data_IF_619806534797
#
_entry.id   IF_619806534797
#
_cell.length_a   1.000
_cell.length_b   1.000
_cell.length_c   1.000
_cell.angle_alpha   90.00
_cell.angle_beta   90.00
_cell.angle_gamma   90.00
#
_symmetry.space_group_name_H-M   'P 1'
#
loop_
_entity.id
_entity.type
_entity.pdbx_description
1 polymer ?
#
# COMPACT_ATOMS: atom_id res chain seq x y z
N UNK A 1 -2.22 -3.23 8.99
CA UNK A 1 -2.53 -5.08 8.69
C UNK A 1 -0.63 -4.94 9.11
N UNK A 2 -1.11 -6.58 10.25
CA UNK A 2 0.27 -6.99 10.73
C UNK A 2 0.78 -7.78 9.94
N UNK A 3 1.91 -8.59 10.17
CA UNK A 3 2.29 -9.96 9.26
C UNK A 3 1.51 -11.24 9.41
N UNK A 4 0.86 -11.46 10.68
CA UNK A 4 -0.15 -12.69 10.89
C UNK A 4 -1.51 -12.36 10.77
N UNK A 5 -1.46 -11.64 10.14
CA UNK A 5 -3.21 -11.38 10.18
C UNK A 5 -4.16 -12.17 8.76
N UNK A 6 -2.92 -12.72 7.85
CA UNK A 6 -3.26 -13.51 6.24
C UNK A 6 -2.89 -15.12 7.03
N UNK A 7 -4.31 -15.75 6.13
CA UNK A 7 -4.18 -17.21 6.74
C UNK A 7 -2.63 -18.07 6.37
N UNK A 8 -2.27 -17.41 4.90
CA UNK A 8 -1.18 -17.78 4.23
C UNK A 8 -0.16 -17.60 5.62
N UNK A 9 0.25 -16.73 5.88
CA UNK A 9 0.80 -15.94 6.96
C UNK A 9 0.91 -16.81 8.51
N UNK A 10 0.03 -17.68 8.50
CA UNK A 10 -0.44 -18.33 10.14
C UNK A 10 -1.12 -17.84 10.50
N UNK A 11 -2.23 -16.92 10.05
CA UNK A 11 -3.40 -16.49 11.47
C UNK A 11 -4.12 -17.86 10.93
N UNK A 12 -4.58 -17.94 12.58
CA UNK A 12 -5.55 -19.53 13.16
C UNK A 12 -7.20 -19.22 12.49
N UNK A 13 -7.72 -18.60 12.19
CA UNK A 13 -9.20 -18.17 11.72
C UNK A 13 -8.89 -18.87 9.84
N UNK A 14 -7.59 -18.24 9.45
CA UNK A 14 -7.82 -18.81 7.84
C UNK A 14 -8.83 -17.77 7.05
N UNK A 15 -8.82 -16.83 7.61
CA UNK A 15 -10.62 -16.19 6.90
C UNK A 15 -9.88 -14.90 5.86
N UNK A 16 -8.68 -15.32 5.05
CA UNK A 16 -8.36 -14.48 3.74
C UNK A 16 -8.52 -15.54 2.94
N UNK A 17 -9.50 -16.51 2.18
CA UNK A 17 -9.11 -16.97 1.17
C UNK A 17 -8.62 -17.02 0.10
N UNK A 18 -8.92 -15.48 -0.40
CA UNK A 18 -8.28 -14.85 -1.53
C UNK A 18 -6.60 -14.29 -1.61
N UNK A 19 -6.91 -13.86 -0.71
CA UNK A 19 -5.36 -13.48 -0.68
C UNK A 19 -4.23 -14.61 -0.55
N UNK A 20 -4.75 -15.17 0.38
CA UNK A 20 -4.43 -16.78 0.52
C UNK A 20 -4.31 -17.80 -1.21
N UNK A 21 -5.04 -17.60 -1.56
CA UNK A 21 -5.02 -18.11 -3.30
C UNK A 21 -4.00 -17.15 -3.94
N UNK A 22 -4.01 -15.90 -4.11
CA UNK A 22 -3.35 -14.73 -4.89
C UNK A 22 -1.85 -15.31 -4.34
N UNK A 23 -1.69 -15.14 -3.30
CA UNK A 23 -0.13 -15.95 -2.74
C UNK A 23 -0.14 -17.69 -3.63
N UNK A 24 -1.06 -18.51 -3.46
CA UNK A 24 -0.76 -19.39 -3.91
C UNK A 24 -0.59 -19.53 -5.55
N UNK A 25 -1.05 -18.49 -6.33
CA UNK A 25 -0.62 -18.44 -7.87
C UNK A 25 0.40 -17.32 -7.61
N UNK A 26 1.00 -17.07 -7.20
CA UNK A 26 2.17 -16.32 -7.18
C UNK A 26 3.37 -15.78 -6.27
N UNK A 27 3.95 -15.11 -5.52
CA UNK A 27 5.55 -15.42 -5.02
C UNK A 27 4.85 -14.50 -3.81
N UNK A 28 4.88 -15.31 -2.48
CA UNK A 28 5.29 -14.42 -1.10
C UNK A 28 6.53 -14.20 -0.73
N UNK A 29 6.54 -12.86 0.00
CA UNK A 29 7.82 -12.69 0.79
C UNK A 29 7.65 -12.66 2.06
N UNK A 30 8.27 -13.71 2.52
CA UNK A 30 8.08 -13.62 4.34
C UNK A 30 9.28 -12.45 4.59
N UNK A 31 10.36 -12.09 4.47
CA UNK A 31 10.52 -10.58 5.15
C UNK A 31 10.47 -9.64 3.74
N UNK A 32 9.77 -9.22 4.01
CA UNK A 32 9.15 -8.11 3.23
C UNK A 32 8.55 -6.96 4.42
N UNK A 33 8.50 -5.73 4.07
CA UNK A 33 9.09 -4.86 5.30
C UNK A 33 8.47 -3.45 4.74
N UNK A 34 8.16 -2.23 5.51
CA UNK A 34 7.61 -1.20 5.20
C UNK A 34 8.12 0.08 5.89
N UNK A 35 8.61 1.35 5.30
CA UNK A 35 9.84 2.00 5.50
C UNK A 35 9.62 2.93 6.27
N UNK A 36 8.67 2.77 7.09
CA UNK A 36 8.45 3.80 8.79
C UNK A 36 7.75 3.05 9.60
N UNK A 37 7.30 3.25 10.79
CA UNK A 37 6.39 2.02 11.72
C UNK A 37 4.83 3.16 11.48
N UNK A 38 4.94 4.14 10.75
CA UNK A 38 3.57 4.49 10.56
C UNK A 38 3.20 4.98 9.06
N UNK A 39 1.56 5.44 8.79
CA UNK A 39 0.90 6.14 7.41
C UNK A 39 1.79 6.84 6.62
N UNK A 40 2.16 8.09 7.06
CA UNK A 40 2.18 8.90 5.56
C UNK A 40 3.70 8.83 5.49
N UNK A 41 4.65 8.32 6.20
CA UNK A 41 5.88 8.46 5.31
C UNK A 41 6.32 6.62 4.93
N UNK A 42 6.03 6.13 5.01
CA UNK A 42 6.01 5.01 4.07
C UNK A 42 5.17 4.99 3.31
N UNK A 43 3.54 5.52 3.06
CA UNK A 43 3.11 5.86 1.73
C UNK A 43 4.51 6.92 1.06
N UNK A 44 4.48 7.93 1.55
CA UNK A 44 5.09 9.01 0.47
C UNK A 44 6.86 8.07 0.65
N UNK A 45 7.25 7.46 0.70
CA UNK A 45 8.31 6.40 0.63
C UNK A 45 7.88 4.96 -0.73
N UNK A 46 6.78 4.84 -0.40
CA UNK A 46 6.37 3.86 -1.37
C UNK A 46 6.40 5.10 -2.77
N UNK A 47 5.43 6.01 -2.40
CA UNK A 47 5.39 6.61 -4.20
C UNK A 47 6.51 7.13 -4.83
N UNK A 48 7.45 7.64 -4.01
CA UNK A 48 8.72 7.93 -4.23
C UNK A 48 9.85 7.09 -4.49
N UNK A 49 10.21 5.85 -4.03
CA UNK A 49 10.95 5.42 -3.85
C UNK A 49 12.02 5.89 -3.07
N UNK A 50 12.06 6.28 -2.37
CA UNK A 50 13.07 7.42 -1.16
C UNK A 50 12.54 7.03 0.05
N UNK A 51 13.26 6.78 0.80
CA UNK A 51 13.37 6.52 2.55
C UNK A 51 13.09 8.16 2.95
N UNK A 52 12.10 8.11 3.98
CA UNK A 52 11.32 9.08 4.70
C UNK A 52 12.13 10.30 4.85
N UNK A 53 13.48 10.25 5.48
CA UNK A 53 14.20 11.28 5.82
C UNK A 53 14.88 11.87 4.52
N UNK A 54 14.43 11.28 3.28
CA UNK A 54 15.39 12.50 2.02
C UNK A 54 14.04 12.66 1.58
N UNK A 55 12.65 12.41 1.51
CA UNK A 55 11.97 12.90 0.68
C UNK A 55 10.61 13.40 2.03
N UNK A 56 11.14 14.24 2.74
CA UNK A 56 10.66 15.26 3.55
C UNK A 56 9.65 14.26 4.76
N UNK A 57 8.80 13.24 4.95
CA UNK A 57 8.24 13.04 5.74
C UNK A 57 8.57 12.27 7.22
N UNK A 58 9.44 13.62 7.87
CA UNK A 58 9.70 13.17 9.37
C UNK A 58 9.88 14.64 9.73
N UNK A 59 9.95 14.23 11.57
CA UNK A 59 10.02 15.32 12.25
C UNK A 59 11.50 15.57 12.28
N UNK A 60 11.99 16.78 13.29
CA UNK A 60 13.01 17.43 14.00
C UNK A 60 12.77 18.02 15.41
N UNK A 61 11.68 18.27 15.53
CA UNK A 61 10.98 18.61 16.82
C UNK A 61 11.91 17.93 18.09
N UNK A 62 11.84 16.56 18.07
CA UNK A 62 12.36 15.33 18.76
C UNK A 62 13.33 14.53 18.27
N UNK A 63 13.99 13.96 18.60
CA UNK A 63 14.67 12.86 18.17
C UNK A 63 13.79 11.90 18.24
N UNK A 64 13.79 10.98 17.33
CA UNK A 64 13.24 9.46 16.79
C UNK A 64 11.50 9.92 17.42
N UNK A 65 11.21 10.72 17.32
CA UNK A 65 9.90 10.74 16.87
C UNK A 65 9.16 10.26 15.75
N UNK A 66 7.87 9.94 15.52
CA UNK A 66 7.21 9.10 14.70
C UNK A 66 6.14 10.54 14.82
N UNK A 67 6.05 11.00 13.26
CA UNK A 67 5.00 11.73 12.15
C UNK A 67 4.44 11.53 11.20
N UNK A 68 3.33 12.42 11.04
CA UNK A 68 2.36 11.97 9.71
C UNK A 68 1.70 13.32 9.31
N UNK A 69 0.87 13.31 8.99
CA UNK A 69 -0.14 13.77 8.35
C UNK A 69 -1.58 14.51 8.75
N UNK A 70 -1.40 15.28 9.99
CA UNK A 70 -3.32 15.24 10.30
C UNK A 70 -3.96 16.29 9.57
N UNK A 71 -4.93 16.53 10.04
CA UNK A 71 -5.65 18.05 9.21
C UNK A 71 -5.21 18.65 9.79
N UNK A 72 -4.21 19.73 10.68
CA UNK A 72 -3.39 20.63 10.76
C UNK A 72 -2.00 20.44 10.24
N UNK A 73 -1.55 19.90 9.80
CA UNK A 73 -0.26 19.81 8.95
C UNK A 73 -0.07 21.17 7.82
N UNK A 74 0.80 21.69 8.16
CA UNK A 74 0.82 22.83 7.05
C UNK A 74 1.80 22.14 6.14
N UNK A 75 2.85 21.10 5.84
CA UNK A 75 3.60 20.43 4.96
C UNK A 75 2.76 19.33 4.61
N UNK A 76 3.12 18.74 3.51
CA UNK A 76 2.88 17.68 2.53
C UNK A 76 4.56 17.15 1.60
N UNK A 77 3.65 16.44 0.50
CA UNK A 77 5.19 16.19 -0.19
C UNK A 77 5.19 17.16 -0.96
N UNK A 78 6.77 17.51 -1.14
CA UNK A 78 6.72 18.41 -1.93
C UNK A 78 7.07 18.25 -3.69
N UNK A 79 6.76 19.35 -4.23
CA UNK A 79 6.78 19.01 -5.87
C UNK A 79 8.05 19.08 -6.08
N UNK A 80 9.45 18.69 -5.59
CA UNK A 80 10.61 18.33 -5.95
C UNK A 80 10.69 16.94 -6.18
N UNK A 81 9.77 16.47 -5.55
CA UNK A 81 9.82 14.85 -5.34
C UNK A 81 8.66 14.33 -6.48
N UNK A 82 9.41 13.09 -6.88
CA UNK A 82 8.59 12.94 -8.36
C UNK A 82 7.96 11.45 -8.29
N UNK A 83 6.48 11.04 -8.34
CA UNK A 83 6.61 10.34 -7.57
C UNK A 83 5.91 9.27 -8.73
N UNK A 84 6.15 7.99 -8.17
CA UNK A 84 5.54 6.89 -9.58
C UNK A 84 4.49 7.03 -10.75
N UNK A 85 3.37 7.38 -10.23
CA UNK A 85 2.11 8.07 -11.03
C UNK A 85 2.53 8.76 -11.82
N UNK A 86 3.46 10.15 -11.82
CA UNK A 86 4.00 11.00 -12.52
C UNK A 86 4.83 10.47 -13.79
N UNK A 87 5.62 9.49 -13.28
CA UNK A 87 6.32 8.10 -14.00
C UNK A 87 5.53 7.56 -15.21
N UNK A 88 5.01 6.93 -14.35
CA UNK A 88 3.94 6.13 -15.31
C UNK A 88 3.12 7.09 -16.61
N UNK A 89 2.54 8.31 -16.06
CA UNK A 89 1.95 8.74 -16.98
C UNK A 89 2.94 9.25 -18.03
N UNK A 90 4.05 9.20 -18.13
CA UNK A 90 5.12 9.43 -19.52
C UNK A 90 5.15 8.32 -19.86
N UNK A 91 4.59 7.54 -19.48
CA UNK A 91 4.91 6.41 -20.22
C UNK A 91 3.37 5.51 -21.08
N UNK A 92 2.47 6.66 -20.76
CA UNK A 92 0.84 6.43 -21.12
C UNK A 92 -0.08 5.64 -20.07
N UNK A 93 0.75 5.83 -19.28
CA UNK A 93 -0.52 5.23 -18.44
C UNK A 93 -1.79 6.10 -17.58
N UNK A 94 -2.64 5.52 -17.46
CA UNK A 94 -3.98 6.10 -16.82
C UNK A 94 -3.68 5.62 -15.36
N UNK A 95 -3.60 6.41 -13.98
CA UNK A 95 -3.52 6.76 -13.17
C UNK A 95 -4.42 6.92 -12.04
N UNK A 96 -5.00 5.84 -11.11
CA UNK A 96 -6.22 6.38 -10.27
C UNK A 96 -5.82 5.87 -8.86
N UNK A 97 -5.87 6.53 -7.88
CA UNK A 97 -6.09 6.20 -6.29
C UNK A 97 -7.35 6.17 -5.76
N UNK A 98 -7.41 5.26 -4.74
CA UNK A 98 -8.87 4.52 -4.03
C UNK A 98 -8.39 4.74 -2.43
N UNK A 99 -9.12 5.59 -1.77
CA UNK A 99 -8.54 5.23 -0.60
C UNK A 99 -7.79 6.34 -0.15
N UNK A 100 -6.99 6.18 1.12
CA UNK A 100 -6.43 7.39 1.77
C UNK A 100 -5.02 7.68 1.12
N UNK A 101 -4.92 8.79 0.76
CA UNK A 101 -3.75 9.61 0.39
C UNK A 101 -2.75 9.52 1.21
N UNK A 102 -3.03 10.72 2.46
CA UNK A 102 -2.13 10.91 3.73
C UNK A 102 -0.67 11.22 3.23
N UNK A 103 -0.32 12.39 1.59
CA UNK A 103 0.63 12.75 1.72
C UNK A 103 0.50 14.76 1.49
N UNK A 104 -0.32 14.48 2.15
CA UNK A 104 -0.71 16.02 2.39
C UNK A 104 -2.04 16.79 2.15
N UNK A 105 -2.95 17.19 2.66
CA UNK A 105 -4.60 18.27 2.26
C UNK A 105 -4.33 19.38 1.46
N UNK A 106 -3.37 19.83 1.74
CA UNK A 106 -3.61 21.13 1.27
C UNK A 106 -3.89 21.34 -0.32
N UNK A 107 -4.28 22.18 -0.93
CA UNK A 107 -4.42 22.36 -2.76
C UNK A 107 -2.85 21.42 -3.21
N UNK A 108 -2.03 22.42 -2.98
CA UNK A 108 -0.56 22.02 -3.56
C UNK A 108 -0.43 20.78 -3.29
N UNK A 109 -0.77 19.85 -2.14
CA UNK A 109 -0.33 18.63 -2.01
C UNK A 109 -1.61 17.35 -2.74
N UNK A 110 -2.23 17.88 -3.33
CA UNK A 110 -3.41 16.84 -4.20
C UNK A 110 -3.20 15.77 -5.16
N UNK A 111 -3.67 15.04 -4.89
CA UNK A 111 -2.85 13.59 -5.40
C UNK A 111 -3.07 13.48 -7.12
N UNK A 112 -3.61 14.70 -7.36
CA UNK A 112 -4.21 14.82 -9.03
C UNK A 112 -2.97 16.04 -9.90
N UNK A 113 -2.61 16.79 -9.04
CA UNK A 113 -1.30 17.62 -9.63
C UNK A 113 0.07 16.65 -9.38
N UNK A 114 0.07 15.54 -8.35
CA UNK A 114 0.98 14.37 -8.13
C UNK A 114 0.95 13.52 -8.95
N UNK A 115 0.63 13.64 -10.74
CA UNK A 115 0.49 12.23 -11.44
C UNK A 115 -0.74 11.29 -11.57
N UNK A 116 -1.56 11.06 -10.47
CA UNK A 116 -2.69 10.72 -10.79
C UNK A 116 -4.03 11.03 -11.45
N UNK A 117 -4.38 10.41 -12.32
CA UNK A 117 -5.93 11.44 -13.07
C UNK A 117 -7.29 11.13 -12.64
N UNK A 118 -7.15 10.06 -11.45
CA UNK A 118 -8.42 10.10 -11.29
C UNK A 118 -8.37 9.76 -9.47
N UNK A 119 -9.19 10.32 -8.52
CA UNK A 119 -9.50 9.89 -6.90
C UNK A 119 -10.58 9.77 -7.16
N UNK A 120 -10.57 8.79 -5.92
CA UNK A 120 -11.91 8.75 -5.26
C UNK A 120 -11.16 8.54 -3.32
N UNK A 121 -11.36 9.23 -2.80
CA UNK A 121 -10.74 9.09 -1.40
C UNK A 121 -10.95 9.86 0.05
N UNK A 122 -9.83 9.85 0.87
CA UNK A 122 -9.84 11.15 1.21
C UNK A 122 -8.15 11.30 1.62
N UNK A 123 -8.12 12.95 2.18
CA UNK A 123 -6.50 13.00 2.05
C UNK A 123 -6.18 12.72 3.65
N UNK A 124 -6.92 12.23 4.21
CA UNK A 124 -6.70 11.90 6.01
C UNK A 124 -7.09 10.47 6.71
N UNK A 125 -7.18 10.56 7.36
CA UNK A 125 -7.90 9.29 8.20
C UNK A 125 -9.13 9.16 8.24
N UNK A 126 -9.81 8.38 8.74
CA UNK A 126 -11.58 8.43 9.05
C UNK A 126 -12.01 8.58 10.40
N UNK A 127 -11.26 8.92 11.12
CA UNK A 127 -10.97 9.59 12.59
C UNK A 127 -12.14 10.18 13.15
N UNK A 128 -12.96 10.24 13.69
CA UNK A 128 -13.96 11.10 14.17
C UNK A 128 -15.54 10.77 15.02
N UNK A 129 -16.53 11.01 15.17
CA UNK A 129 -17.14 12.57 14.60
C UNK A 129 -16.70 13.40 15.73
N UNK A 130 -16.31 14.56 14.65
CA UNK A 130 -15.73 16.23 15.01
C UNK A 130 -16.86 17.07 15.39
N UNK A 131 -16.57 17.78 15.81
CA UNK A 131 -17.87 18.63 16.45
C UNK A 131 -17.96 20.08 15.28
N UNK A 132 -17.58 19.97 14.32
CA UNK A 132 -17.01 21.06 13.20
C UNK A 132 -17.17 22.78 13.75
N UNK A 133 -16.29 22.47 15.05
CA UNK A 133 -16.42 23.98 15.07
C UNK A 133 -15.06 23.97 15.27
N UNK A 134 -14.37 23.74 16.41
CA UNK A 134 -12.33 23.20 16.38
C UNK A 134 -12.40 22.61 14.89
N UNK A 135 -12.50 21.31 15.10
CA UNK A 135 -11.70 20.61 13.96
C UNK A 135 -12.76 20.47 12.98
N UNK A 136 -13.14 20.35 11.74
CA UNK A 136 -14.14 19.71 10.24
C UNK A 136 -13.95 18.20 10.86
N UNK A 137 -15.00 17.66 10.67
CA UNK A 137 -15.27 16.50 9.84
C UNK A 137 -14.31 15.91 8.19
N UNK A 138 -13.88 14.94 8.26
CA UNK A 138 -12.50 14.85 7.45
C UNK A 138 -13.27 14.53 5.81
N UNK A 139 -12.76 15.70 4.85
CA UNK A 139 -13.54 15.58 3.79
C UNK A 139 -13.56 14.13 2.99
N UNK A 140 -14.25 13.86 2.19
CA UNK A 140 -13.66 12.51 0.68
C UNK A 140 -14.10 13.80 -0.40
N UNK A 141 -12.94 13.37 -1.87
CA UNK A 141 -13.13 13.55 -2.50
C UNK A 141 -13.42 12.35 -3.50
N UNK A 142 -14.24 13.31 -4.84
CA UNK A 142 -14.03 12.44 -6.34
C UNK A 142 -12.98 13.20 -7.00
N UNK A 143 -12.05 13.05 -7.68
CA UNK A 143 -10.93 13.83 -7.92
C UNK A 143 -10.38 15.46 -7.67
N UNK A 144 -11.26 16.46 -8.15
CA UNK A 144 -10.69 17.95 -7.58
C UNK A 144 -11.73 18.20 -6.28
N UNK A 145 -13.19 17.63 -6.11
CA UNK A 145 -14.71 17.75 -5.35
C UNK A 145 -14.88 17.58 -4.65
N UNK A 146 -14.99 17.81 -3.39
CA UNK A 146 -14.84 17.49 -2.16
C UNK A 146 -16.65 16.68 -2.20
N UNK A 147 -16.96 15.57 -2.07
CA UNK A 147 -18.19 15.18 -2.44
C UNK A 147 -19.33 14.64 -0.85
N UNK A 148 -18.27 15.04 0.03
CA UNK A 148 -19.01 14.81 1.32
C UNK A 148 -17.84 15.17 2.54
N UNK A 149 -18.38 14.14 3.21
CA UNK A 149 -17.21 14.53 4.46
C UNK A 149 -17.71 12.92 5.29
N UNK A 150 -16.84 12.00 6.51
CA UNK A 150 -16.90 11.31 6.95
C UNK A 150 -17.80 11.18 8.10
N UNK A 151 -18.41 10.57 8.50
CA UNK A 151 -19.64 10.61 10.14
C UNK A 151 -20.88 11.77 9.10
N UNK A 152 -20.81 12.28 8.38
CA UNK A 152 -21.48 13.06 7.57
C UNK A 152 -22.24 11.86 6.39
N UNK A 153 -21.86 12.62 5.78
CA UNK A 153 -22.25 11.22 3.92
C UNK A 153 -21.70 10.52 3.76
N UNK A 154 -20.85 10.25 4.28
CA UNK A 154 -19.81 8.76 4.49
C UNK A 154 -20.18 7.83 5.68
N UNK A 155 -21.24 7.47 6.21
CA UNK A 155 -21.57 7.17 7.71
C UNK A 155 -20.60 5.99 7.62
N UNK A 156 -19.78 5.92 9.41
CA UNK A 156 -19.14 5.05 9.83
C UNK A 156 -19.66 5.55 11.57
N UNK A 157 -20.64 4.08 11.78
CA UNK A 157 -21.05 4.12 13.18
C UNK A 157 -20.05 3.16 14.05
N UNK A 158 -19.53 4.62 15.65
CA UNK A 158 -18.70 4.16 15.70
C UNK A 158 -18.95 3.17 17.12
N UNK A 159 -20.32 2.41 17.28
CA UNK A 159 -21.21 1.89 18.06
C UNK A 159 -21.34 0.52 17.83
N UNK A 160 -21.72 0.66 16.07
CA UNK A 160 -21.89 -1.03 15.86
C UNK A 160 -20.58 -1.43 14.65
N UNK A 161 -19.75 -0.46 14.26
CA UNK A 161 -18.55 -0.25 13.49
C UNK A 161 -19.33 -0.97 11.76
N UNK A 162 -20.54 -0.30 11.51
CA UNK A 162 -21.03 -0.44 10.09
C UNK A 162 -20.56 0.70 9.67
N UNK A 163 -19.96 0.58 8.21
CA UNK A 163 -19.86 1.43 7.06
C UNK A 163 -19.86 0.87 5.53
N UNK A 164 -20.29 1.43 4.65
CA UNK A 164 -20.30 0.97 3.13
C UNK A 164 -18.57 1.16 2.70
N UNK A 165 -17.72 2.34 3.61
CA UNK A 165 -16.52 2.97 2.90
C UNK A 165 -15.96 1.86 1.95
N UNK A 166 -15.92 0.52 2.08
CA UNK A 166 -14.90 -0.91 1.92
C UNK A 166 -15.68 -1.44 0.42
N UNK A 167 -16.83 -1.33 0.39
CA UNK A 167 -17.98 -1.46 -0.75
C UNK A 167 -17.55 -0.86 -2.13
N UNK A 168 -17.17 1.00 -1.37
CA UNK A 168 -17.56 1.65 -2.53
C UNK A 168 -16.23 1.45 -3.25
N UNK A 169 -15.43 1.41 -2.32
CA UNK A 169 -13.33 1.13 -2.74
C UNK A 169 -13.77 0.00 -3.69
N UNK A 170 -14.36 -0.94 -3.06
CA UNK A 170 -14.49 -1.92 -4.46
C UNK A 170 -14.91 -1.53 -5.92
N UNK A 171 -15.91 -1.26 -5.87
CA UNK A 171 -16.79 -0.48 -6.60
C UNK A 171 -16.15 0.21 -7.59
N UNK A 172 -15.51 1.45 -7.27
CA UNK A 172 -14.83 2.13 -7.57
C UNK A 172 -13.11 1.49 -8.55
N UNK A 173 -12.71 0.70 -7.88
CA UNK A 173 -11.34 -0.04 -8.32
C UNK A 173 -12.07 -1.12 -9.52
N UNK A 174 -13.21 -2.01 -9.47
CA UNK A 174 -14.07 -2.32 -10.72
C UNK A 174 -13.99 -1.75 -11.86
N UNK A 175 -14.73 -0.97 -11.63
CA UNK A 175 -15.20 0.20 -12.68
C UNK A 175 -13.77 1.17 -13.37
N UNK A 176 -13.04 1.18 -12.84
CA UNK A 176 -11.48 1.47 -13.16
C UNK A 176 -10.99 0.58 -14.14
N UNK A 177 -11.12 -0.47 -13.65
CA UNK A 177 -10.01 -1.52 -14.60
C UNK A 177 -11.12 -1.98 -15.75
N UNK A 178 -12.78 -2.01 -16.15
CA UNK A 178 -13.76 -2.03 -16.36
C UNK A 178 -13.09 -1.00 -17.68
N UNK A 179 -13.08 0.01 -17.29
CA UNK A 179 -13.03 1.14 -17.92
C UNK A 179 -11.62 0.99 -18.73
N UNK A 180 -10.62 1.09 -18.59
CA UNK A 180 -9.15 1.30 -18.70
C UNK A 180 -9.22 -0.10 -19.61
N UNK A 181 -9.38 -0.87 -19.66
CA UNK A 181 -9.54 -2.44 -19.94
C UNK A 181 -9.83 -2.27 -21.43
N UNK A 182 -11.51 -1.64 -21.63
CA UNK A 182 -12.07 -1.41 -22.61
C UNK A 182 -11.40 -0.30 -23.78
N UNK A 183 -10.83 0.14 -22.80
CA UNK A 183 -10.18 1.01 -23.89
C UNK A 183 -8.67 0.68 -24.45
N UNK A 184 -8.65 -0.33 -23.84
CA UNK A 184 -6.67 -0.93 -24.45
C UNK A 184 -5.77 -0.18 -23.66
N UNK A 185 -6.25 0.96 -22.71
CA UNK A 185 -4.93 1.69 -21.89
C UNK A 185 -4.55 0.56 -20.94
N UNK A 186 -2.73 0.97 -20.93
CA UNK A 186 -2.77 0.80 -19.80
C UNK A 186 -2.59 1.74 -18.24
N UNK A 187 -2.89 0.63 -16.88
CA UNK A 187 -3.76 1.60 -15.92
C UNK A 187 -2.09 1.33 -14.93
N UNK A 188 -2.31 2.23 -13.73
CA UNK A 188 -1.77 2.03 -12.80
C UNK A 188 -3.13 2.33 -11.62
N UNK A 189 -3.42 1.61 -10.76
CA UNK A 189 -4.56 1.31 -9.48
C UNK A 189 -3.85 1.06 -8.58
N UNK A 190 -3.78 2.36 -7.75
CA UNK A 190 -3.11 2.57 -6.29
C UNK A 190 -4.55 1.99 -5.35
N UNK A 191 -4.87 1.09 -5.21
CA UNK A 191 -6.09 0.52 -3.75
C UNK A 191 -5.76 0.62 -2.37
N UNK A 192 -5.81 1.68 -1.66
CA UNK A 192 -5.51 2.61 -0.72
C UNK A 192 -6.28 2.27 0.32
N UNK A 193 -7.18 1.52 0.34
CA UNK A 193 -8.26 1.12 1.60
C UNK A 193 -7.30 1.11 3.23
N UNK A 194 -8.56 1.49 3.99
CA UNK A 194 -8.11 1.91 5.32
C UNK A 194 -8.98 1.15 6.28
N UNK A 195 -10.03 0.64 6.04
CA UNK A 195 -10.99 -0.30 6.84
C UNK A 195 -10.60 -1.20 8.44
N UNK A 196 -9.30 -1.63 8.13
CA UNK A 196 -8.47 -2.08 9.33
C UNK A 196 -7.49 -0.65 10.34
N UNK A 197 -8.04 0.07 9.98
CA UNK A 197 -6.98 1.28 10.80
C UNK A 197 -9.11 1.81 11.75
N UNK A 198 -8.18 2.26 12.69
CA UNK A 198 -9.37 3.01 13.82
C UNK A 198 -9.65 4.24 13.44
N UNK A 199 -10.97 4.40 13.71
CA UNK A 199 -12.25 3.37 14.31
C UNK A 199 -12.61 2.39 13.02
N UNK A 200 -12.31 0.55 13.21
CA UNK A 200 -12.62 -0.13 12.41
C UNK A 200 -13.80 -0.28 12.11
N UNK A 201 -14.26 -0.65 10.89
CA UNK A 201 -15.38 -0.80 10.10
C UNK A 201 -15.65 -1.78 9.24
N UNK A 202 -16.55 -2.08 8.94
CA UNK A 202 -16.74 -3.22 7.65
C UNK A 202 -18.50 -2.54 6.85
N UNK A 203 -18.64 -3.50 6.34
CA UNK A 203 -20.11 -3.19 5.67
C UNK A 203 -21.15 -4.31 6.37
N UNK A 204 -22.63 -4.02 6.40
CA UNK A 204 -23.24 -4.50 7.20
C UNK A 204 -23.36 -6.08 6.76
N UNK A 205 -22.56 -7.06 5.40
CA UNK A 205 -22.68 -8.28 5.45
C UNK A 205 -21.56 -8.83 5.67
N UNK A 206 -20.64 -8.18 6.13
CA UNK A 206 -19.55 -8.56 7.31
C UNK A 206 -19.67 -8.57 8.32
N UNK A 207 -20.52 -7.89 9.07
CA UNK A 207 -20.39 -7.58 10.65
C UNK A 207 -20.63 -9.08 11.37
N UNK A 208 -19.89 -9.31 12.30
CA UNK A 208 -19.99 -10.54 13.22
C UNK A 208 -20.16 -11.72 12.46
N UNK A 209 -18.99 -11.54 11.32
CA UNK A 209 -18.39 -12.88 10.83
C UNK A 209 -17.24 -13.66 10.48
N UNK A 210 -16.66 -12.60 11.62
CA UNK A 210 -15.09 -13.28 11.62
C UNK A 210 -15.42 -13.60 13.40
N UNK A 211 -13.96 -14.71 13.41
CA UNK A 211 -13.62 -14.89 15.17
C UNK A 211 -12.78 -14.24 15.15
N UNK A 212 -12.76 -12.98 15.14
CA UNK A 212 -11.17 -12.23 15.28
C UNK A 212 -12.28 -10.72 15.60
N UNK A 213 -13.75 -10.65 15.79
CA UNK A 213 -13.92 -9.37 15.92
C UNK A 213 -14.30 -8.43 14.68
N UNK A 214 -14.94 -7.24 15.13
CA UNK A 214 -15.09 -6.25 14.45
C UNK A 214 -13.88 -5.98 13.15
N UNK A 215 -12.13 -6.10 13.90
CA UNK A 215 -10.98 -6.03 13.26
C UNK A 215 -10.91 -7.45 12.16
N UNK A 216 -11.88 -8.71 12.65
CA UNK A 216 -11.38 -9.72 11.34
C UNK A 216 -12.38 -9.59 10.55
N UNK A 217 -13.80 -8.84 10.44
CA UNK A 217 -14.59 -8.43 10.01
C UNK A 217 -14.44 -7.35 8.35
N UNK A 218 -13.43 -6.59 8.91
CA UNK A 218 -12.80 -5.62 7.66
C UNK A 218 -11.85 -6.42 7.01
N UNK A 219 -11.16 -7.32 7.71
CA UNK A 219 -9.65 -8.22 7.08
C UNK A 219 -10.79 -9.07 6.18
N UNK A 220 -11.92 -9.62 6.15
CA UNK A 220 -12.22 -10.70 5.55
C UNK A 220 -13.43 -9.78 4.78
N UNK A 221 -13.89 -8.45 4.47
CA UNK A 221 -14.59 -7.78 3.29
C UNK A 221 -13.20 -7.03 2.39
N UNK A 222 -12.11 -6.62 3.01
CA UNK A 222 -10.95 -6.28 2.12
C UNK A 222 -10.40 -7.20 1.29
N UNK A 223 -10.44 -8.78 1.67
CA UNK A 223 -9.84 -9.80 1.03
C UNK A 223 -11.15 -10.17 0.26
N UNK A 224 -12.22 -10.39 0.50
CA UNK A 224 -13.38 -10.48 -0.60
C UNK A 224 -13.13 -9.34 -1.68
N UNK A 225 -13.03 -7.78 -1.38
CA UNK A 225 -12.79 -6.90 -2.56
C UNK A 225 -11.00 -7.44 -3.56
N UNK A 226 -10.43 -7.83 -2.85
CA UNK A 226 -9.30 -8.95 -3.60
C UNK A 226 -9.63 -9.58 -4.65
N UNK A 227 -10.16 -10.58 -4.41
CA UNK A 227 -10.92 -11.62 -4.58
C UNK A 227 -11.71 -10.89 -6.23
N UNK A 228 -12.43 -10.10 -6.07
CA UNK A 228 -13.16 -9.34 -7.03
C UNK A 228 -12.51 -8.99 -7.53
N UNK A 229 -11.41 -8.13 -7.88
CA UNK A 229 -10.89 -7.30 -8.43
C UNK A 229 -9.64 -8.39 -9.19
N UNK A 230 -9.21 -10.01 -8.52
CA UNK A 230 -8.78 -10.55 -9.56
C UNK A 230 -9.87 -10.92 -10.12
N UNK A 231 -11.01 -11.13 -9.84
CA UNK A 231 -11.84 -12.30 -10.87
C UNK A 231 -11.88 -10.67 -12.14
N UNK A 232 -11.91 -9.66 -11.74
CA UNK A 232 -12.50 -8.69 -12.52
C UNK A 232 -11.01 -8.59 -13.83
N UNK A 233 -10.06 -8.81 -13.53
CA UNK A 233 -8.87 -8.64 -14.31
C UNK A 233 -8.98 -9.95 -15.32
N UNK A 234 -9.19 -10.85 -14.56
CA UNK A 234 -9.20 -12.07 -15.29
C UNK A 234 -10.74 -12.26 -16.41
N UNK A 235 -11.45 -11.48 -16.10
CA UNK A 235 -13.24 -11.30 -17.28
C UNK A 235 -12.78 -10.47 -17.92
N UNK A 236 -12.05 -9.72 -17.66
CA UNK A 236 -11.81 -8.67 -18.67
C UNK A 236 -10.42 -9.09 -19.51
N UNK A 237 -10.07 -10.36 -19.73
CA UNK A 237 -8.84 -10.64 -20.60
C UNK A 237 -7.12 -9.98 -19.78
N UNK A 238 -7.07 -9.31 -19.15
CA UNK A 238 -5.59 -8.59 -18.76
C UNK A 238 -4.84 -8.90 -17.16
N UNK A 239 -5.65 -10.17 -17.27
CA UNK A 239 -5.08 -10.82 -15.64
C UNK A 239 -3.75 -11.02 -16.38
N UNK A 240 -3.28 -11.69 -17.58
CA UNK A 240 -1.70 -12.02 -17.86
C UNK A 240 -0.91 -11.07 -17.81
N UNK A 241 -1.41 -9.46 -18.31
CA UNK A 241 -0.43 -8.52 -18.76
C UNK A 241 -0.48 -7.37 -17.25
N UNK A 242 -0.86 -7.83 -16.09
CA UNK A 242 -1.30 -6.64 -15.17
C UNK A 242 -0.60 -8.07 -13.92
N UNK A 243 0.14 -6.95 -13.46
CA UNK A 243 1.17 -7.48 -11.78
C UNK A 243 0.06 -6.52 -10.71
N UNK A 244 0.22 -7.24 -9.63
CA UNK A 244 -0.79 -6.87 -8.35
C UNK A 244 0.34 -7.40 -7.36
N UNK A 245 0.31 -6.39 -6.63
CA UNK A 245 1.05 -6.10 -5.31
C UNK A 245 0.25 -6.04 -3.99
N UNK A 246 0.15 -6.99 -3.42
CA UNK A 246 -0.31 -6.83 -2.02
C UNK A 246 0.51 -6.59 -0.75
N UNK A 247 0.35 -5.51 -0.10
CA UNK A 247 1.64 -5.22 1.25
C UNK A 247 0.45 -4.07 1.73
N UNK A 248 1.22 -3.96 3.25
CA UNK A 248 0.40 -3.37 4.03
C UNK A 248 1.86 -1.83 4.49
N UNK A 249 1.13 -0.57 4.90
CA UNK A 249 1.79 0.57 4.75
C UNK A 249 2.47 0.77 6.74
N UNK A 250 2.14 -0.34 7.43
CA UNK A 250 3.41 -0.26 9.00
C UNK A 250 2.32 -1.97 9.52
N UNK A 251 3.16 -2.28 10.71
CA UNK A 251 2.44 -3.22 11.03
C UNK A 251 1.06 -3.34 11.84
N UNK A 252 0.75 -3.84 12.51
CA UNK A 252 -0.34 -3.78 13.43
C UNK A 252 -0.68 -2.69 14.64
N UNK A 253 -1.80 -2.08 14.74
CA UNK A 253 -1.89 -1.04 15.92
C UNK A 253 -2.66 -1.98 17.07
N UNK A 254 -0.77 -2.55 17.86
CA UNK A 254 -1.81 -3.24 18.75
C UNK A 254 -2.42 -2.38 20.07
N UNK A 255 -1.93 -1.33 20.31
CA UNK A 255 -2.94 -0.37 20.80
C UNK A 255 -4.27 -0.33 20.88
N UNK A 256 -4.96 -0.36 19.71
CA UNK A 256 -6.28 -1.04 19.28
C UNK A 256 -7.02 -2.63 19.63
N UNK A 257 -6.25 -3.30 20.20
CA UNK A 257 -6.52 -4.67 19.75
C UNK A 257 -7.23 -4.63 21.47
N UNK A 258 -8.83 -5.11 21.74
CA UNK A 258 -9.52 -5.67 22.99
C UNK A 258 -8.96 -7.29 22.83
N UNK A 259 -7.49 -7.23 23.89
CA UNK A 259 -6.84 -8.99 24.10
C UNK A 259 -7.23 -10.04 23.11
N UNK A 260 -6.14 -10.36 21.77
CA UNK A 260 -5.68 -11.28 21.64
C UNK A 260 -4.13 -11.60 22.38
N UNK A 261 -4.62 -12.40 23.52
CA UNK A 261 -2.08 -12.72 23.89
C UNK A 261 -1.87 -13.83 22.66
N UNK A 262 -2.30 -13.92 21.89
CA UNK A 262 -1.53 -15.31 20.44
C UNK A 262 -0.11 -14.25 20.17
N UNK A 263 0.28 -14.79 20.77
CA UNK A 263 2.23 -15.40 20.13
C UNK A 263 2.65 -14.58 19.04
N UNK A 264 2.60 -12.63 19.14
CA UNK A 264 3.09 -12.40 18.78
C UNK A 264 4.49 -12.03 18.87
N UNK A 265 5.34 -12.82 18.31
CA UNK A 265 6.77 -12.59 18.20
C UNK A 265 7.71 -11.54 17.66
N UNK A 266 8.03 -10.45 19.10
CA UNK A 266 8.75 -9.64 19.02
C UNK A 266 10.12 -10.32 17.78
N UNK A 267 10.56 -9.19 16.85
CA UNK A 267 11.95 -9.50 16.83
C UNK A 267 12.23 -8.04 16.87
N UNK A 268 14.06 -7.90 17.24
CA UNK A 268 14.58 -6.94 17.05
C UNK A 268 15.28 -6.60 15.11
N UNK A 269 14.69 -5.63 15.15
CA UNK A 269 15.40 -5.44 13.44
C UNK A 269 16.48 -4.42 13.59
N UNK A 270 17.29 -4.68 13.20
CA UNK A 270 18.77 -4.02 13.00
C UNK A 270 18.82 -3.22 11.76
N UNK A 271 18.98 -2.06 11.68
CA UNK A 271 19.18 -1.32 10.59
C UNK A 271 20.40 -0.91 10.16
N UNK A 272 21.00 -1.19 9.61
CA UNK A 272 22.83 -1.00 8.65
C UNK A 272 23.60 -0.68 7.70
N UNK A 273 24.27 0.58 7.84
CA UNK A 273 24.48 0.99 6.41
C UNK A 273 26.27 0.39 6.57
N UNK A 274 26.62 -0.42 5.65
CA UNK A 274 27.64 -1.35 5.55
C UNK A 274 27.94 -1.52 7.17
N UNK A 275 28.66 -1.75 7.99
CA UNK A 275 29.14 -2.24 9.21
C UNK A 275 29.09 -1.29 10.41
N UNK A 276 27.73 0.00 10.03
CA UNK A 276 27.40 0.60 11.10
C UNK A 276 26.10 -0.05 11.02
N UNK A 277 25.50 -0.11 12.38
CA UNK A 277 24.39 -0.15 13.01
C UNK A 277 23.46 1.28 12.89
N UNK A 278 22.59 1.53 12.28
CA UNK A 278 21.77 2.93 11.82
C UNK A 278 21.19 3.21 13.28
N UNK A 279 19.98 1.64 13.42
CA UNK A 279 18.88 1.76 13.80
C UNK A 279 18.67 0.44 14.53
N UNK A 280 18.32 0.30 16.21
CA UNK A 280 17.63 -1.31 16.78
C UNK A 280 16.17 -0.87 16.74
N UNK A 281 14.93 -1.25 16.14
CA UNK A 281 13.42 -1.06 16.94
C UNK A 281 12.89 -3.12 17.43
N UNK A 282 12.39 -2.19 18.44
CA UNK A 282 11.68 -3.60 19.20
C UNK A 282 10.31 -3.44 18.59
N UNK A 283 9.52 -4.75 18.26
CA UNK A 283 8.28 -4.68 17.91
C UNK A 283 7.66 -5.01 16.64
N UNK A 284 6.81 -5.49 16.36
CA UNK A 284 5.89 -5.78 14.85
C UNK A 284 6.26 -4.66 13.41
N UNK A 285 7.27 -4.83 13.31
CA UNK A 285 7.18 -4.15 12.05
C UNK A 285 7.93 -4.19 10.61
N UNK A 286 7.38 -3.44 9.54
CA UNK A 286 7.60 -3.97 8.51
C UNK A 286 8.59 -2.80 7.90
N UNK A 287 9.93 -2.66 7.20
CA UNK A 287 10.91 -2.26 6.34
C UNK A 287 10.22 -1.57 4.21
N UNK A 288 10.00 -0.70 3.90
CA UNK A 288 9.92 -0.73 2.50
C UNK A 288 11.34 -0.98 1.54
N UNK A 289 11.00 -2.50 1.29
CA UNK A 289 12.28 -2.23 -0.16
C UNK A 289 11.12 -2.33 -1.23
N UNK A 290 10.86 -1.24 -2.26
CA UNK A 290 10.69 -1.75 -3.21
C UNK A 290 11.27 -2.66 -4.13
N UNK A 291 10.60 -3.54 -4.86
CA UNK A 291 10.85 -4.36 -5.71
C UNK A 291 10.52 -4.51 -6.94
N UNK A 292 10.52 -3.76 -8.21
CA UNK A 292 9.99 -3.78 -8.92
C UNK A 292 10.36 -5.09 -10.06
N UNK A 293 9.53 -6.15 -10.36
CA UNK A 293 9.07 -7.14 -11.09
C UNK A 293 8.58 -6.84 -12.45
N UNK A 294 9.50 -6.74 -13.39
CA UNK A 294 9.12 -6.96 -14.86
C UNK A 294 9.91 -7.69 -15.67
N UNK A 295 10.24 -8.31 -16.39
CA UNK A 295 11.32 -9.21 -17.15
C UNK A 295 12.28 -8.23 -18.25
N UNK A 296 13.18 -8.79 -17.88
CA UNK A 296 14.47 -8.29 -18.24
C UNK A 296 14.46 -7.27 -19.30
N UNK A 297 13.37 -7.97 -20.54
CA UNK A 297 13.21 -7.16 -21.94
C UNK A 297 12.33 -5.42 -21.61
N UNK A 298 11.35 -5.85 -20.49
CA UNK A 298 10.79 -4.71 -20.36
C UNK A 298 11.08 -3.95 -19.33
N UNK A 299 12.59 -4.24 -18.46
CA UNK A 299 12.91 -3.24 -17.85
C UNK A 299 14.47 -2.46 -18.84
N UNK A 300 14.65 -3.48 -19.67
CA UNK A 300 15.42 -2.73 -20.61
C UNK A 300 14.79 -1.80 -21.55
N UNK A 301 13.50 -1.85 -21.83
CA UNK A 301 12.93 -1.22 -22.70
C UNK A 301 12.03 0.04 -22.12
N UNK A 302 11.78 0.13 -20.39
CA UNK A 302 11.67 0.74 -19.77
C UNK A 302 12.75 1.93 -19.70
N UNK A 303 13.97 0.90 -19.29
CA UNK A 303 15.28 1.96 -19.15
C UNK A 303 15.50 2.50 -19.96
N UNK A 304 15.52 2.08 -21.50
CA UNK A 304 16.12 2.66 -22.69
C UNK A 304 15.09 3.91 -23.25
N UNK A 305 13.33 3.76 -22.52
CA UNK A 305 12.72 5.01 -22.63
C UNK A 305 12.96 6.05 -22.00
N UNK A 306 13.98 5.44 -20.54
CA UNK A 306 14.38 6.74 -19.49
C UNK A 306 15.43 7.27 -19.98
N UNK A 307 16.59 6.48 -20.96
CA UNK A 307 17.47 7.03 -20.96
C UNK A 307 17.51 7.58 -22.69
N UNK A 308 16.05 7.24 -23.41
CA UNK A 308 16.00 8.34 -24.54
C UNK A 308 15.29 9.51 -24.60
N UNK A 309 14.67 9.46 -23.11
CA UNK A 309 14.02 10.46 -22.29
C UNK A 309 15.12 11.33 -22.24
N UNK A 310 15.86 12.87 -22.72
CA UNK A 310 17.27 13.05 -22.05
C UNK A 310 17.77 12.59 -20.83
N UNK A 311 18.78 12.24 -20.57
CA UNK A 311 19.91 11.93 -19.70
C UNK A 311 19.25 12.89 -18.46
N UNK A 312 19.28 13.79 -18.30
CA UNK A 312 18.61 14.79 -17.53
C UNK A 312 17.75 14.50 -16.27
N UNK A 313 17.15 12.96 -16.37
CA UNK A 313 15.79 13.25 -15.12
C UNK A 313 15.71 11.72 -14.76
N UNK A 314 16.14 10.62 -15.18
CA UNK A 314 16.97 9.70 -14.43
C UNK A 314 18.05 10.14 -13.06
N UNK A 315 17.51 10.20 -12.08
CA UNK A 315 18.65 11.33 -11.55
C UNK A 315 19.48 10.43 -10.87
N UNK A 316 20.85 10.33 -11.59
CA UNK A 316 22.11 9.87 -11.71
C UNK A 316 22.28 11.42 -9.99
N UNK A 317 21.82 11.82 -9.91
CA UNK A 317 21.74 13.31 -9.13
C UNK A 317 20.80 13.07 -8.09
N UNK A 318 20.61 11.60 -7.98
CA UNK A 318 19.61 11.57 -6.34
C UNK A 318 19.53 10.08 -6.09
N UNK A 319 20.09 10.10 -4.88
CA UNK A 319 19.88 8.40 -4.05
C UNK A 319 18.20 8.29 -4.52
N UNK A 320 18.13 7.48 -5.17
CA UNK A 320 16.64 6.57 -4.90
C UNK A 320 17.10 5.03 -4.03
N UNK A 321 16.46 4.78 -2.73
CA UNK A 321 16.56 3.47 -2.23
C UNK A 321 15.97 2.19 -2.29
N UNK A 322 14.80 2.67 -3.55
CA UNK A 322 14.53 1.12 -3.74
C UNK A 322 16.14 0.03 -5.18
N UNK A 323 15.36 -1.02 -5.05
CA UNK A 323 16.45 -2.07 -5.61
C UNK A 323 15.50 -2.65 -6.42
N UNK A 324 16.06 -2.85 -7.92
CA UNK A 324 15.27 -3.76 -9.41
C UNK A 324 15.59 -4.90 -8.47
N UNK A 325 14.22 -6.05 -8.16
CA UNK A 325 14.82 -7.28 -7.87
C UNK A 325 13.84 -7.58 -9.52
N UNK A 326 14.78 -8.74 -10.47
CA UNK A 326 14.49 -9.51 -11.77
C UNK A 326 14.58 -10.67 -10.86
N UNK A 327 14.22 -12.15 -11.65
CA UNK A 327 13.65 -13.11 -11.89
C UNK A 327 15.17 -13.25 -12.98
N UNK A 328 16.56 -14.01 -12.96
CA UNK A 328 17.44 -13.46 -13.69
C UNK A 328 17.54 -14.58 -14.73
N UNK A 329 16.90 -16.43 -14.68
CA UNK A 329 16.61 -16.84 -15.26
C UNK A 329 15.50 -16.78 -15.80
N UNK A 330 15.24 -16.88 -17.63
CA UNK A 330 14.26 -16.97 -18.41
C UNK A 330 13.78 -18.34 -18.82
N UNK A 331 13.38 -18.69 -17.57
CA UNK A 331 12.95 -20.23 -17.78
C UNK A 331 11.20 -20.05 -17.96
N UNK A 332 10.36 -20.19 -19.25
CA UNK A 332 9.18 -20.57 -18.60
C UNK A 332 8.39 -21.21 -17.95
N UNK A 333 6.99 -20.71 -17.28
CA UNK A 333 6.42 -21.74 -16.63
C UNK A 333 5.71 -22.91 -16.98
N UNK A 334 6.62 -23.82 -16.61
CA UNK A 334 5.92 -25.57 -16.61
C UNK A 334 6.38 -25.60 -15.59
N UNK A 335 4.94 -26.68 -14.33
CA UNK A 335 4.19 -26.73 -13.82
C UNK A 335 5.15 -27.39 -12.69
N UNK A 336 5.13 -26.90 -11.33
CA UNK A 336 5.55 -27.81 -10.07
C UNK A 336 6.76 -28.33 -10.51
N UNK A 337 7.46 -27.53 -9.24
CA UNK A 337 8.78 -28.26 -8.74
C UNK A 337 9.08 -27.47 -7.51
N UNK A 338 8.84 -27.98 -6.01
CA UNK A 338 9.63 -27.99 -5.44
C UNK A 338 11.11 -27.32 -5.02
N UNK A 339 12.02 -26.06 -5.12
CA UNK A 339 13.39 -25.89 -4.76
C UNK A 339 13.88 -26.40 -3.69
N UNK A 340 13.99 -27.68 -3.44
CA UNK A 340 15.10 -28.02 -2.39
C UNK A 340 16.14 -27.05 -2.31
N UNK A 341 16.62 -26.56 -0.79
CA UNK A 341 17.57 -25.90 -0.45
C UNK A 341 19.60 -26.77 -0.86
N UNK A 342 19.84 -26.49 -1.74
CA UNK A 342 21.27 -26.72 -1.70
C UNK A 342 22.24 -26.35 -1.08
N UNK A 343 22.50 -26.79 -0.19
CA UNK A 343 23.76 -26.30 0.48
C UNK A 343 24.95 -26.01 0.16
N UNK A 344 25.90 -25.11 -0.31
CA UNK A 344 27.63 -25.20 -1.01
C UNK A 344 27.98 -25.65 0.35
N UNK A 345 28.63 -26.47 -0.09
CA UNK A 345 29.59 -27.40 0.78
C UNK A 345 30.92 -26.19 0.77
N UNK A 346 31.80 -25.93 2.19
CA UNK A 346 33.04 -25.38 2.07
C UNK A 346 33.95 -26.52 1.79
N UNK A 347 34.46 -26.55 0.80
CA UNK A 347 35.98 -26.92 0.78
C UNK A 347 37.34 -26.69 0.42
N UNK A 348 37.87 -27.37 1.12
CA UNK A 348 39.23 -26.31 2.43
C UNK A 348 40.06 -26.14 0.79
N UNK A 349 41.03 -25.03 0.73
CA UNK A 349 42.48 -25.17 0.17
C UNK A 349 43.13 -23.99 1.38
#
# INVERSE_FOLDING_TARGET
MGWGDLGIYGQPSKETPNLDWMASKGMLLPDFYSANPLCSPSRAALLSGRLPIRNGFYTTNEHARNAYTPQDIVGGIPDTEILLPEILQRLGYRSKIIGKWHLGQQPKYHPLIHGFDEWFGSPNCHFGPYDNKETPNIPVYRDTDMIGRYFEDFLIDTKTGESNLTQIYIQEALSFIDTQSKKNQSFFLYWAVDATHEPVYASKAFLGTSARGLYGDAVRELDSGVGQILQKLNDMGVANNTLVIFSSDNGAATYAQEMDNHLLKDKPIFYYRGNEMMAVRWEQYKAHYWTWTNSIKEFEEVHRCLALLEPSWYSRDRVSTGSVATDTDGTQFTEGRFLENKNHGVDDT
#
